data_IF_089205033176
#
_entry.id   IF_089205033176
#
_cell.length_a   1.000
_cell.length_b   1.000
_cell.length_c   1.000
_cell.angle_alpha   90.00
_cell.angle_beta   90.00
_cell.angle_gamma   90.00
#
_symmetry.space_group_name_H-M   'P 1'
#
loop_
_entity.id
_entity.type
_entity.pdbx_description
1 polymer ?
#
# COMPACT_ATOMS: atom_id res chain seq x y z
N UNK A 1 -11.62 1.71 16.11
CA UNK A 1 -12.32 1.12 14.61
C UNK A 1 -11.33 0.59 14.03
N UNK A 2 -10.93 0.03 13.20
CA UNK A 2 -10.46 -0.74 11.71
C UNK A 2 -11.08 -0.32 10.71
N UNK A 3 -9.41 0.38 9.92
CA UNK A 3 -9.88 0.49 8.53
C UNK A 3 -9.20 -0.37 7.73
N UNK A 4 -9.78 -2.28 7.26
CA UNK A 4 -9.24 -2.99 6.68
C UNK A 4 -8.97 -2.67 5.25
N UNK A 5 -7.48 -2.43 4.85
CA UNK A 5 -6.86 -2.17 3.33
C UNK A 5 -6.39 -3.70 2.82
N UNK A 6 -6.06 -4.19 3.49
CA UNK A 6 -6.19 -5.71 2.27
C UNK A 6 -6.12 -7.21 3.45
N UNK A 7 -6.14 -7.71 2.80
CA UNK A 7 -6.88 -9.05 3.82
C UNK A 7 -6.12 -10.39 2.59
N UNK A 8 -4.91 -11.16 3.48
CA UNK A 8 -4.42 -12.60 2.66
C UNK A 8 -4.34 -13.58 3.89
N UNK A 9 -4.66 -14.63 3.53
CA UNK A 9 -3.94 -15.83 4.36
C UNK A 9 -2.69 -16.18 3.81
N UNK A 10 -1.59 -16.38 5.28
CA UNK A 10 -0.58 -16.74 5.46
C UNK A 10 -0.16 -18.98 5.21
N UNK A 11 0.82 -18.59 4.36
CA UNK A 11 1.32 -20.47 4.35
C UNK A 11 0.96 -21.24 5.58
N UNK A 12 0.60 -21.22 6.84
CA UNK A 12 0.10 -21.87 8.11
C UNK A 12 -1.36 -21.68 8.07
N UNK A 13 -2.26 -20.96 7.65
CA UNK A 13 -3.74 -21.07 7.57
C UNK A 13 -4.19 -20.06 8.61
N UNK A 14 -3.14 -18.63 9.10
CA UNK A 14 -3.93 -17.52 9.48
C UNK A 14 -3.94 -16.55 8.68
N UNK A 15 -4.13 -15.65 9.19
CA UNK A 15 -5.00 -14.19 8.04
C UNK A 15 -4.22 -13.15 8.60
N UNK A 16 -3.27 -12.70 7.83
CA UNK A 16 -2.84 -11.31 7.50
C UNK A 16 -3.81 -10.17 6.81
N UNK A 17 -4.42 -9.23 8.17
CA UNK A 17 -4.73 -8.32 8.16
C UNK A 17 -4.11 -6.46 8.45
N UNK A 18 -4.00 -6.43 6.89
CA UNK A 18 -3.84 -4.87 6.68
C UNK A 18 -4.52 -3.90 7.21
N UNK A 19 -4.27 -3.49 8.62
CA UNK A 19 -5.79 -2.15 9.23
C UNK A 19 -5.31 -1.47 9.68
N UNK A 20 -5.22 -0.37 9.99
CA UNK A 20 -4.87 0.65 10.72
C UNK A 20 -6.15 0.35 12.25
N UNK A 21 -5.20 0.16 12.97
CA UNK A 21 -6.14 0.13 14.91
C UNK A 21 -5.46 1.17 15.05
N UNK A 22 -6.68 2.09 15.28
CA UNK A 22 -6.26 3.93 15.80
C UNK A 22 -6.20 3.96 17.11
N UNK A 23 -6.64 2.46 18.01
CA UNK A 23 -6.02 2.74 19.53
C UNK A 23 -5.39 1.84 19.65
N UNK A 24 -4.40 1.39 19.07
CA UNK A 24 -3.04 0.29 19.32
C UNK A 24 -1.57 1.14 18.24
N UNK A 25 -2.28 1.71 17.72
CA UNK A 25 -1.53 2.70 16.64
C UNK A 25 -0.59 1.40 15.83
N UNK A 26 -0.87 0.28 15.64
CA UNK A 26 -0.45 -1.02 14.44
C UNK A 26 -1.78 -1.04 13.38
N UNK A 27 -0.53 -1.28 12.42
CA UNK A 27 -1.34 -1.58 10.96
C UNK A 27 -1.30 -2.59 10.50
N UNK A 28 -0.37 -3.83 11.21
CA UNK A 28 -0.85 -5.13 10.25
C UNK A 28 -1.01 -6.17 11.61
N UNK A 29 -2.18 -7.29 11.50
CA UNK A 29 -2.39 -7.81 12.41
C UNK A 29 -2.29 -9.07 11.82
N UNK A 30 -1.70 -10.24 12.58
CA UNK A 30 -2.29 -11.58 12.02
C UNK A 30 -2.98 -11.96 12.57
N UNK A 31 -4.30 -12.65 12.55
CA UNK A 31 -5.15 -13.67 12.87
C UNK A 31 -5.33 -14.87 12.72
N UNK A 32 -5.48 -15.43 14.10
CA UNK A 32 -6.02 -16.95 14.01
C UNK A 32 -7.07 -16.82 12.82
N UNK A 33 -7.82 -18.47 12.12
CA UNK A 33 -8.87 -18.30 11.25
C UNK A 33 -10.31 -18.22 12.09
N UNK A 34 -10.04 -18.41 13.19
CA UNK A 34 -11.18 -18.13 14.28
C UNK A 34 -11.39 -16.15 14.52
N UNK A 35 -10.89 -15.51 13.97
CA UNK A 35 -11.16 -14.17 14.39
C UNK A 35 -10.68 -13.21 15.62
N UNK A 36 -8.98 -14.24 16.41
CA UNK A 36 -8.37 -14.08 17.43
C UNK A 36 -7.39 -13.34 16.86
N UNK A 37 -7.04 -12.15 17.22
CA UNK A 37 -5.65 -11.51 17.39
C UNK A 37 -4.28 -12.45 17.57
N UNK A 38 -3.41 -12.71 17.01
CA UNK A 38 -1.94 -13.34 17.13
C UNK A 38 -1.13 -12.93 17.18
N UNK A 39 -1.21 -11.52 16.39
CA UNK A 39 0.19 -10.72 16.69
C UNK A 39 -0.56 -9.40 15.80
N UNK A 40 0.65 -8.48 16.38
CA UNK A 40 0.13 -7.06 15.78
C UNK A 40 1.20 -5.78 15.74
N UNK A 41 1.23 -5.22 14.90
CA UNK A 41 2.76 -4.31 14.01
C UNK A 41 2.48 -3.56 13.46
N UNK A 42 3.81 -2.75 12.52
CA UNK A 42 3.90 -2.09 11.93
C UNK A 42 3.16 -0.61 12.50
N UNK A 43 3.97 0.00 13.67
CA UNK A 43 3.83 0.78 14.32
C UNK A 43 3.56 2.29 12.89
N UNK A 44 2.77 2.85 13.45
CA UNK A 44 2.35 4.60 12.99
C UNK A 44 2.77 5.59 13.96
N UNK A 45 3.15 6.75 14.16
CA UNK A 45 2.97 7.39 14.32
C UNK A 45 1.17 8.00 13.76
N UNK A 46 0.77 8.66 14.90
CA UNK A 46 -1.06 9.44 14.58
C UNK A 46 -0.69 10.68 15.47
N UNK A 47 -0.64 11.81 14.60
CA UNK A 47 -0.77 13.40 15.10
C UNK A 47 -1.67 13.35 15.45
N UNK A 48 -1.94 14.52 16.79
CA UNK A 48 -3.77 14.91 17.14
C UNK A 48 -3.96 15.78 16.27
N UNK A 49 -3.49 16.22 14.95
CA UNK A 49 -3.98 17.00 14.29
C UNK A 49 -4.31 16.13 12.91
N UNK A 50 -4.24 15.09 12.57
CA UNK A 50 -4.86 13.80 11.74
C UNK A 50 -5.37 12.56 12.25
N UNK A 51 -5.69 13.10 13.50
CA UNK A 51 -6.36 11.53 14.14
C UNK A 51 -7.70 11.37 13.61
N UNK A 52 -8.63 12.29 13.32
CA UNK A 52 -9.84 12.40 13.02
C UNK A 52 -10.37 11.60 11.49
N UNK A 53 -8.80 11.61 10.82
CA UNK A 53 -8.81 11.00 9.21
C UNK A 53 -7.41 10.09 8.92
N UNK A 54 -6.98 9.65 10.24
CA UNK A 54 -5.88 8.60 10.59
C UNK A 54 -6.32 7.68 8.97
N UNK A 55 -7.53 7.17 9.32
CA UNK A 55 -7.75 5.71 8.52
C UNK A 55 -7.44 6.14 7.11
N UNK A 56 -7.87 7.47 6.96
CA UNK A 56 -7.82 7.61 5.57
C UNK A 56 -6.56 8.31 4.80
N UNK A 57 -5.53 8.83 5.90
CA UNK A 57 -4.18 9.42 5.43
C UNK A 57 -3.33 8.79 6.16
N UNK A 58 -3.02 7.11 6.47
CA UNK A 58 -2.23 6.22 7.23
C UNK A 58 -2.92 4.89 6.66
N UNK A 59 -1.82 4.22 7.54
CA UNK A 59 -1.94 2.87 6.86
C UNK A 59 -1.21 2.68 6.00
N UNK A 60 -1.56 1.05 5.49
CA UNK A 60 -1.13 0.92 3.90
C UNK A 60 -1.80 -0.57 3.56
N UNK A 61 -1.51 -1.85 2.87
CA UNK A 61 -1.54 -2.41 1.67
C UNK A 61 -0.94 -3.44 1.98
N UNK A 62 -0.66 -4.63 2.33
CA UNK A 62 0.30 -5.55 2.71
C UNK A 62 0.15 -7.14 1.35
N UNK A 63 1.47 -7.09 1.75
CA UNK A 63 1.67 -8.62 0.66
C UNK A 63 3.14 -9.32 1.13
N UNK A 64 2.68 -10.77 0.64
CA UNK A 64 3.61 -11.68 1.56
C UNK A 64 4.23 -11.88 0.30
N UNK A 65 5.78 -11.53 0.46
CA UNK A 65 6.50 -12.68 -0.37
C UNK A 65 7.65 -13.08 0.44
N UNK A 66 7.69 -14.70 -0.42
CA UNK A 66 8.24 -15.60 0.37
C UNK A 66 8.07 -15.92 1.54
N UNK A 67 9.31 -15.23 2.60
CA UNK A 67 9.59 -15.32 4.20
C UNK A 67 9.34 -14.35 4.43
N UNK A 68 8.39 -13.35 4.01
CA UNK A 68 8.50 -11.72 3.93
C UNK A 68 7.27 -10.97 4.11
N UNK A 69 6.64 -10.29 4.73
CA UNK A 69 5.83 -9.50 5.07
C UNK A 69 5.86 -7.79 4.22
N UNK A 70 5.29 -7.70 3.23
CA UNK A 70 5.82 -6.09 2.97
C UNK A 70 4.89 -5.11 2.83
N UNK A 71 4.51 -4.11 3.29
CA UNK A 71 3.46 -3.26 3.81
C UNK A 71 4.05 -1.86 3.10
N UNK A 72 3.33 -1.59 2.01
CA UNK A 72 3.15 0.29 1.51
C UNK A 72 2.46 0.86 2.15
N UNK A 73 3.11 1.68 2.56
CA UNK A 73 1.93 2.64 3.12
C UNK A 73 1.51 3.68 2.27
N UNK A 74 0.22 4.23 2.57
CA UNK A 74 -0.53 5.70 1.98
C UNK A 74 0.55 6.55 1.95
N UNK A 75 0.81 7.16 2.68
CA UNK A 75 1.40 8.38 3.04
C UNK A 75 2.66 8.56 4.42
N UNK A 76 3.31 9.28 4.36
CA UNK A 76 4.24 9.08 3.16
C UNK A 76 4.90 8.41 2.85
N UNK A 77 5.05 8.55 1.44
CA UNK A 77 5.21 6.35 0.47
C UNK A 77 6.67 6.27 1.27
N UNK A 78 6.32 4.60 1.76
CA UNK A 78 7.35 4.47 2.22
C UNK A 78 6.98 2.52 2.17
N UNK A 79 7.72 1.57 2.30
CA UNK A 79 7.97 0.13 2.52
C UNK A 79 8.62 -0.21 3.78
N UNK A 80 7.88 -0.64 4.21
CA UNK A 80 8.53 -1.82 5.12
C UNK A 80 8.57 -3.25 4.98
N UNK A 81 9.72 -3.97 5.15
CA UNK A 81 9.92 -5.27 5.40
C UNK A 81 9.77 -5.85 6.57
N UNK A 82 9.13 -6.96 6.76
CA UNK A 82 8.83 -7.73 7.73
C UNK A 82 9.17 -9.08 7.68
N UNK A 83 9.77 -9.57 8.92
CA UNK A 83 9.64 -11.18 8.93
C UNK A 83 8.35 -11.39 9.39
N UNK A 84 7.89 -12.69 9.07
CA UNK A 84 6.47 -13.59 9.90
C UNK A 84 6.25 -12.83 10.99
N UNK A 85 6.98 -12.87 12.14
CA UNK A 85 7.33 -12.39 13.66
C UNK A 85 6.73 -11.02 13.57
N UNK A 86 7.15 -9.95 12.64
CA UNK A 86 6.59 -8.91 12.55
C UNK A 86 7.56 -7.78 12.64
N UNK A 87 9.18 -8.68 13.00
CA UNK A 87 10.16 -7.79 12.96
C UNK A 87 10.70 -7.21 11.79
N UNK A 88 10.88 -5.72 12.06
CA UNK A 88 11.27 -4.49 10.77
C UNK A 88 12.25 -5.37 10.35
N UNK A 89 12.54 -5.78 8.95
CA UNK A 89 13.52 -6.35 8.48
C UNK A 89 14.57 -4.69 7.81
N UNK A 90 13.77 -3.82 7.02
CA UNK A 90 14.05 -2.94 6.05
C UNK A 90 13.17 -2.26 5.91
N UNK A 91 13.15 -1.14 5.96
CA UNK A 91 12.42 0.53 5.14
C UNK A 91 12.87 0.96 4.00
N UNK A 92 12.24 1.16 3.18
CA UNK A 92 12.66 1.99 1.83
C UNK A 92 12.10 2.83 1.75
N UNK A 93 12.41 4.25 2.02
CA UNK A 93 11.42 5.73 2.05
C UNK A 93 11.30 5.87 0.45
N UNK A 94 10.24 6.19 0.12
CA UNK A 94 9.93 6.86 -0.96
C UNK A 94 10.50 8.32 -1.49
N UNK A 95 10.76 8.82 -2.22
CA UNK A 95 10.47 9.98 -3.13
C UNK A 95 9.74 11.15 -1.95
N UNK A 96 10.23 11.82 -1.60
CA UNK A 96 9.73 13.11 -0.28
C UNK A 96 8.16 13.80 -1.50
N UNK A 97 7.99 13.49 -3.02
CA UNK A 97 7.06 14.42 -3.56
C UNK A 97 6.51 13.20 -4.47
N UNK A 98 6.68 11.82 -4.05
CA UNK A 98 5.63 10.79 -4.52
C UNK A 98 4.48 10.67 -3.82
N UNK A 99 4.10 11.12 -2.39
CA UNK A 99 2.90 11.46 -1.37
C UNK A 99 2.79 12.43 -0.87
N UNK A 100 1.95 13.29 -0.44
CA UNK A 100 1.62 14.29 0.22
C UNK A 100 1.68 13.74 1.35
N UNK A 101 2.50 15.03 2.52
CA UNK A 101 2.22 14.58 3.59
C UNK A 101 0.89 14.57 4.33
N UNK A 102 0.36 13.54 5.47
CA UNK A 102 -0.68 13.32 6.25
C UNK A 102 -1.43 14.98 6.64
N UNK A 103 -0.40 15.70 7.07
CA UNK A 103 -1.09 17.11 7.44
C UNK A 103 -1.55 18.05 6.45
N UNK A 104 -0.58 18.22 5.47
CA UNK A 104 -0.88 19.29 4.48
C UNK A 104 -1.98 18.62 3.58
N UNK A 105 -2.75 17.46 3.26
CA UNK A 105 -3.93 16.81 3.09
C UNK A 105 -5.14 17.32 4.04
N UNK A 106 -4.95 17.96 4.90
CA UNK A 106 -5.60 18.91 5.62
C UNK A 106 -6.33 20.16 6.11
N UNK A 107 -7.37 20.60 5.75
CA UNK A 107 -7.59 22.11 5.67
C UNK A 107 -8.33 22.50 7.02
N UNK A 108 -8.18 23.41 7.50
CA UNK A 108 -8.16 23.97 8.66
C UNK A 108 -8.81 25.67 8.37
N UNK A 109 -10.39 25.98 8.82
CA UNK A 109 -11.31 26.45 8.75
C UNK A 109 -12.10 27.42 9.89
N UNK A 110 -11.32 28.48 10.97
CA UNK A 110 -11.59 28.18 12.13
C UNK A 110 -11.54 26.54 12.90
N UNK A 111 -12.54 26.62 13.37
CA UNK A 111 -13.07 25.41 14.33
C UNK A 111 -12.73 23.93 13.61
N UNK A 112 -13.43 24.20 12.32
CA UNK A 112 -13.19 23.30 11.33
C UNK A 112 -12.06 22.72 10.80
N UNK A 113 -11.98 21.13 10.21
CA UNK A 113 -11.22 20.35 10.24
C UNK A 113 -11.42 19.38 8.93
N UNK A 114 -10.92 19.84 7.71
CA UNK A 114 -11.59 18.91 6.46
C UNK A 114 -10.53 18.33 5.69
N UNK A 115 -10.67 17.37 5.67
CA UNK A 115 -9.83 16.36 4.80
C UNK A 115 -10.18 16.98 3.31
N UNK A 116 -8.88 17.19 2.80
CA UNK A 116 -9.08 18.03 1.41
C UNK A 116 -8.29 16.45 0.22
N UNK A 117 -9.66 15.69 -0.06
CA UNK A 117 -8.79 14.61 -1.19
C UNK A 117 -8.83 15.30 -2.67
N UNK A 118 -8.73 16.61 -2.94
CA UNK A 118 -8.58 17.28 -3.92
C UNK A 118 -6.80 17.32 -4.20
N UNK A 119 -6.68 17.03 -2.91
CA UNK A 119 -4.82 17.65 -2.56
C UNK A 119 -3.77 16.54 -2.22
N UNK A 120 -4.86 15.11 -2.60
CA UNK A 120 -4.11 13.79 -1.69
C UNK A 120 -3.21 12.86 -2.93
N UNK A 121 -2.15 13.06 -2.39
CA UNK A 121 -1.44 11.79 -3.05
C UNK A 121 -1.15 11.03 -1.93
N UNK A 122 -1.36 9.56 -2.87
CA UNK A 122 -1.08 8.84 -1.89
C UNK A 122 -0.86 6.75 -2.43
N UNK A 123 -0.50 5.97 -1.78
CA UNK A 123 -0.12 4.92 -2.56
C UNK A 123 -1.95 4.17 -1.77
N UNK A 124 -2.30 3.46 -3.23
CA UNK A 124 -3.61 3.17 -3.52
C UNK A 124 -3.90 1.51 -3.81
N UNK A 125 -2.26 1.18 -4.63
CA UNK A 125 -2.03 -0.64 -4.76
C UNK A 125 -0.69 -1.04 -3.95
N UNK A 126 -0.33 -2.16 -4.28
CA UNK A 126 0.40 -2.95 -3.80
C UNK A 126 0.77 -4.37 -4.45
N UNK A 127 1.83 -4.87 -5.08
CA UNK A 127 1.84 -6.15 -6.23
C UNK A 127 3.32 -6.12 -6.08
N UNK A 128 3.31 -8.08 -5.80
CA UNK A 128 4.69 -8.33 -6.24
C UNK A 128 4.78 -8.36 -7.74
N UNK A 129 5.84 -7.99 -8.09
CA UNK A 129 6.60 -8.05 -9.13
C UNK A 129 7.26 -9.04 -10.35
N UNK A 130 7.59 -9.01 -11.88
CA UNK A 130 7.84 -10.34 -12.00
C UNK A 130 9.23 -10.45 -11.62
N UNK A 131 10.14 -10.07 -10.88
CA UNK A 131 11.59 -10.57 -10.42
C UNK A 131 11.48 -10.42 -9.08
N UNK A 132 13.09 -11.24 -8.25
CA UNK A 132 12.25 -11.40 -6.62
C UNK A 132 13.06 -10.21 -5.95
N UNK A 133 12.20 -9.92 -4.80
CA UNK A 133 12.11 -8.93 -4.26
C UNK A 133 11.49 -7.37 -5.51
N UNK A 134 11.18 -7.50 -5.87
CA UNK A 134 10.92 -6.36 -7.07
C UNK A 134 9.18 -6.49 -6.61
N UNK A 135 8.63 -5.28 -6.65
CA UNK A 135 7.22 -4.84 -5.64
C UNK A 135 6.83 -3.91 -6.78
N UNK A 136 5.79 -3.72 -7.18
CA UNK A 136 5.15 -2.49 -7.88
C UNK A 136 4.13 -1.89 -6.60
N UNK A 137 4.17 -0.30 -6.74
CA UNK A 137 3.68 0.60 -5.81
C UNK A 137 2.68 1.22 -6.76
N UNK A 138 1.38 1.63 -6.65
CA UNK A 138 0.62 2.28 -7.24
C UNK A 138 -0.21 3.54 -6.78
N UNK A 139 0.51 4.57 -6.73
CA UNK A 139 0.37 6.29 -6.58
C UNK A 139 -0.76 6.86 -6.98
N UNK A 140 -2.21 7.28 -6.44
CA UNK A 140 -2.49 7.94 -6.85
C UNK A 140 -2.73 9.60 -6.62
N UNK A 141 -2.86 10.00 -7.81
CA UNK A 141 -2.72 11.61 -7.46
C UNK A 141 -3.80 12.29 -7.57
N UNK A 142 -4.77 12.70 -6.78
CA UNK A 142 -6.33 13.27 -6.51
C UNK A 142 -6.29 14.36 -7.52
N UNK A 143 -4.98 15.00 -7.46
CA UNK A 143 -4.57 16.86 -7.90
C UNK A 143 -5.05 16.57 -9.40
N UNK A 144 -3.77 15.99 -9.62
CA UNK A 144 -3.49 16.01 -11.33
C UNK A 144 -4.64 15.26 -11.86
N UNK A 145 -5.36 14.20 -11.41
CA UNK A 145 -5.89 12.91 -11.95
C UNK A 145 -5.18 11.56 -12.53
N UNK A 146 -4.16 11.75 -11.82
CA UNK A 146 -2.83 10.90 -12.84
C UNK A 146 -2.46 9.28 -11.64
N UNK A 147 -1.97 8.94 -12.39
CA UNK A 147 -1.82 7.66 -11.41
C UNK A 147 -0.25 7.46 -11.64
N UNK A 148 0.86 7.25 -10.87
CA UNK A 148 2.31 6.54 -11.17
C UNK A 148 2.55 5.55 -10.27
N UNK A 149 2.76 4.10 -11.59
CA UNK A 149 3.27 3.03 -10.99
C UNK A 149 4.72 3.22 -10.80
N UNK A 150 5.24 2.86 -9.98
CA UNK A 150 6.49 2.63 -9.08
C UNK A 150 7.17 1.16 -8.98
N UNK A 151 8.20 0.59 -10.17
CA UNK A 151 8.24 -0.41 -9.28
C UNK A 151 9.60 -0.82 -8.56
N UNK A 152 9.97 -1.11 -7.46
CA UNK A 152 10.97 -0.91 -6.51
C UNK A 152 11.39 -2.38 -5.84
N UNK A 153 12.76 -2.39 -6.02
CA UNK A 153 13.60 -3.10 -5.69
C UNK A 153 13.77 -3.35 -3.72
N UNK A 154 13.08 -4.22 -3.18
CA UNK A 154 13.17 -3.91 -2.28
C UNK A 154 14.58 -4.08 -0.94
N UNK A 155 15.27 -5.20 -1.68
CA UNK A 155 16.83 -5.77 -1.03
C UNK A 155 17.32 -4.39 -1.36
N UNK A 156 17.49 -4.01 -2.05
CA UNK A 156 17.90 -2.33 -2.44
C UNK A 156 17.44 -1.25 -2.38
N UNK A 157 16.20 -0.98 -1.68
CA UNK A 157 15.80 -0.25 -1.33
C UNK A 157 15.42 0.82 -3.06
N UNK A 158 15.64 0.24 -3.89
CA UNK A 158 15.88 1.04 -5.33
C UNK A 158 14.82 1.35 -5.93
N UNK A 159 14.33 2.01 -6.80
CA UNK A 159 13.46 2.33 -7.66
C UNK A 159 13.96 1.82 -8.92
N UNK A 160 13.50 1.24 -9.71
CA UNK A 160 13.85 0.35 -10.42
C UNK A 160 13.23 0.72 -11.70
N UNK A 161 11.88 1.57 -11.97
CA UNK A 161 10.93 2.14 -12.74
C UNK A 161 9.79 3.01 -12.22
N UNK A 162 9.70 3.90 -13.09
CA UNK A 162 8.62 5.04 -12.80
C UNK A 162 7.87 5.22 -14.39
N UNK A 163 6.28 5.54 -13.82
CA UNK A 163 5.43 5.78 -15.16
C UNK A 163 4.45 5.70 -14.73
N UNK A 164 4.15 7.31 -15.24
CA UNK A 164 3.08 8.11 -14.80
C UNK A 164 1.98 7.97 -15.67
N UNK A 165 0.51 7.58 -15.43
CA UNK A 165 -0.42 7.45 -16.44
C UNK A 165 -1.91 8.31 -16.72
N UNK A 166 -2.22 8.85 -17.28
CA UNK A 166 -3.23 9.91 -17.45
C UNK A 166 -5.02 9.79 -16.78
N UNK A 167 -5.02 8.62 -16.11
CA UNK A 167 -5.95 7.72 -15.45
C UNK A 167 -5.68 7.38 -14.12
N UNK A 168 -6.56 7.46 -13.04
CA UNK A 168 -6.75 6.90 -11.62
C UNK A 168 -6.53 5.50 -12.01
N UNK A 169 -5.72 4.70 -11.31
CA UNK A 169 -5.86 3.35 -11.26
C UNK A 169 -5.99 2.99 -9.72
N UNK A 170 -7.00 1.91 -9.65
CA UNK A 170 -6.85 0.43 -8.65
C UNK A 170 -6.62 -0.37 -8.75
N UNK A 171 -5.77 -1.09 -8.34
CA UNK A 171 -5.32 -2.27 -7.99
C UNK A 171 -5.69 -3.41 -6.70
N UNK A 172 -6.99 -4.54 -7.71
CA UNK A 172 -7.25 -5.09 -7.09
C UNK A 172 -7.02 -6.65 -7.23
N UNK A 173 -5.81 -6.83 -7.89
CA UNK A 173 -5.70 -8.42 -7.97
C UNK A 173 -3.76 -8.81 -6.92
N UNK A 174 -3.16 -9.87 -7.19
CA UNK A 174 -2.33 -10.34 -6.03
C UNK A 174 -1.15 -10.16 -6.64
N UNK A 175 -0.83 -10.29 -7.61
CA UNK A 175 0.26 -10.48 -8.36
C UNK A 175 0.22 -10.06 -10.10
N UNK A 176 1.24 -9.70 -10.31
CA UNK A 176 1.78 -9.30 -11.82
C UNK A 176 2.85 -9.11 -12.70
N UNK A 177 2.66 -9.99 -13.92
CA UNK A 177 3.75 -9.83 -14.54
C UNK A 177 4.38 -8.91 -15.74
N UNK A 178 3.35 -8.16 -16.11
CA UNK A 178 3.36 -6.85 -16.66
C UNK A 178 2.11 -5.96 -16.50
N UNK A 179 1.64 -4.85 -16.29
CA UNK A 179 0.75 -3.97 -16.92
C UNK A 179 0.88 -3.89 -18.24
N UNK A 180 -0.29 -4.12 -18.77
CA UNK A 180 -0.45 -4.39 -20.31
C UNK A 180 -1.73 -3.00 -20.94
N UNK A 181 -2.36 -2.70 -19.71
CA UNK A 181 -3.32 -1.82 -19.90
C UNK A 181 -4.45 -1.12 -18.74
N UNK A 182 -4.97 -0.02 -19.07
CA UNK A 182 -5.84 0.03 -18.82
C UNK A 182 -7.43 0.55 -18.84
N UNK A 183 -8.21 -0.36 -18.21
CA UNK A 183 -9.35 -0.52 -19.20
C UNK A 183 -10.32 1.04 -19.17
N UNK A 184 -10.67 1.64 -19.67
CA UNK A 184 -11.03 2.83 -19.10
C UNK A 184 -12.98 2.17 -19.07
N UNK A 185 -13.18 2.61 -17.60
CA UNK A 185 -14.79 2.23 -16.95
C UNK A 185 -14.70 2.79 -16.68
N UNK A 186 -15.98 2.76 -15.67
CA UNK A 186 -16.51 3.77 -14.52
C UNK A 186 -15.83 3.34 -13.26
N UNK A 187 -15.23 2.18 -13.21
CA UNK A 187 -14.18 1.62 -12.26
C UNK A 187 -13.11 1.28 -13.11
N UNK A 188 -11.88 1.59 -13.23
CA UNK A 188 -10.96 1.79 -13.88
C UNK A 188 -9.96 0.31 -13.07
N UNK A 189 -9.83 -0.44 -13.90
CA UNK A 189 -9.37 -2.13 -13.24
C UNK A 189 -7.71 -2.15 -14.45
N UNK A 190 -6.76 -2.35 -13.96
CA UNK A 190 -5.58 -2.83 -14.47
C UNK A 190 -5.59 -3.94 -14.98
N UNK A 191 -5.55 -4.16 -16.47
CA UNK A 191 -5.66 -5.55 -16.95
C UNK A 191 -3.98 -5.74 -16.91
N UNK A 192 -4.00 -7.01 -15.52
CA UNK A 192 -2.46 -7.81 -15.73
C UNK A 192 -2.71 -8.64 -16.97
N UNK A 193 -1.60 -8.58 -17.80
CA UNK A 193 -1.53 -9.70 -18.48
C UNK A 193 -0.62 -11.11 -17.91
N UNK A 194 -1.24 -12.24 -18.05
CA UNK A 194 -0.56 -13.21 -17.02
C UNK A 194 0.45 -13.63 -18.68
N UNK A 195 1.33 -13.88 -18.60
CA UNK A 195 2.31 -15.13 -19.61
C UNK A 195 1.93 -15.88 -19.42
N UNK A 196 1.13 -16.73 -20.53
CA UNK A 196 0.85 -18.15 -20.62
C UNK A 196 2.13 -18.58 -21.18
N UNK A 197 2.31 -19.49 -20.49
CA UNK A 197 4.09 -19.99 -19.71
C UNK A 197 4.84 -20.06 -21.26
N UNK A 198 6.32 -19.35 -20.49
CA UNK A 198 7.29 -20.26 -21.16
C UNK A 198 7.60 -21.65 -21.85
N UNK A 199 6.56 -22.35 -22.83
CA UNK A 199 6.57 -23.20 -22.96
C UNK A 199 8.34 -23.84 -22.93
N UNK A 200 8.43 -24.68 -21.99
CA UNK A 200 9.82 -25.53 -22.17
C UNK A 200 10.01 -26.25 -23.15
N UNK A 201 11.01 -25.83 -23.87
CA UNK A 201 11.46 -26.75 -25.07
C UNK A 201 13.08 -27.04 -24.84
#
# INVERSE_FOLDING_TARGET
>A
MWAVNSLRELPDGRLLISALDVATRKTLHVMSRAGTPVLSFGDVAIPPDVAQYATSLLGGRALVLDSSIVLSHKSPFRIDVYDLRGQLLRRCEGRAHATTEPRAAISRDGASVSLQWKKFVHSTGFLRGPTAGEVWNVITDQTSGRTTVQAVDIHRCAMLRERSLPVPLFLNNASADEVVGVLESDFPEVIVHRSAGRARR
#
